data_IF_835629898597
#
_entry.id   IF_835629898597
#
_cell.length_a   1.000
_cell.length_b   1.000
_cell.length_c   1.000
_cell.angle_alpha   90.00
_cell.angle_beta   90.00
_cell.angle_gamma   90.00
#
_symmetry.space_group_name_H-M   'P 1'
#
loop_
_entity.id
_entity.type
_entity.pdbx_description
1 polymer ?
#
# COMPACT_ATOMS: atom_id res chain seq x y z
N UNK A 1 -11.92 14.38 -15.13
CA UNK A 1 -12.27 14.23 -13.90
C UNK A 1 -11.42 13.63 -13.14
N UNK A 2 -10.93 14.33 -12.22
CA UNK A 2 -10.03 13.59 -10.43
C UNK A 2 -11.05 12.99 -9.75
N UNK A 3 -10.85 11.85 -9.42
CA UNK A 3 -11.50 10.54 -8.44
C UNK A 3 -10.52 11.15 -7.22
N UNK A 4 -11.44 12.05 -6.28
CA UNK A 4 -10.76 11.68 -4.85
C UNK A 4 -11.20 9.98 -4.25
N UNK A 5 -10.37 9.71 -3.43
CA UNK A 5 -10.38 8.79 -2.52
C UNK A 5 -10.34 9.70 -0.91
N UNK A 6 -11.38 9.69 -0.08
CA UNK A 6 -11.31 10.20 1.58
C UNK A 6 -9.78 9.45 2.12
N UNK A 7 -8.78 10.72 2.32
CA UNK A 7 -7.44 10.25 2.57
C UNK A 7 -8.35 9.49 4.56
N UNK A 8 -7.42 8.90 4.81
CA UNK A 8 -7.36 7.81 5.92
C UNK A 8 -8.53 8.13 7.05
N UNK A 9 -9.75 7.84 7.61
CA UNK A 9 -10.52 7.76 8.76
C UNK A 9 -9.62 7.00 10.10
N UNK A 10 -9.15 6.29 9.23
CA UNK A 10 -8.90 5.01 10.62
C UNK A 10 -7.17 4.55 10.49
N UNK A 11 -6.26 5.40 9.38
CA UNK A 11 -5.01 5.08 9.57
C UNK A 11 -4.68 5.70 11.06
N UNK A 12 -3.78 4.55 11.84
CA UNK A 12 -3.66 4.70 13.50
C UNK A 12 -4.68 5.97 14.10
N UNK A 13 -5.42 5.76 13.74
CA UNK A 13 -6.74 6.28 14.77
C UNK A 13 -6.26 7.41 15.15
N UNK A 14 -6.17 8.56 14.39
CA UNK A 14 -5.62 10.14 13.89
C UNK A 14 -7.51 10.39 14.65
N UNK A 15 -8.09 11.00 15.29
CA UNK A 15 -8.87 11.76 16.05
C UNK A 15 -9.74 13.08 15.06
N UNK A 16 -8.35 13.90 14.49
CA UNK A 16 -8.57 14.88 14.18
C UNK A 16 -7.98 15.13 12.48
N UNK A 17 -8.88 14.00 11.63
CA UNK A 17 -8.38 13.60 10.21
C UNK A 17 -9.24 14.50 9.00
N UNK A 18 -9.93 15.83 9.88
CA UNK A 18 -11.25 16.39 9.38
C UNK A 18 -10.87 16.95 7.94
N UNK A 19 -9.36 17.93 8.01
CA UNK A 19 -9.05 18.76 7.47
C UNK A 19 -8.26 18.21 6.51
N UNK A 20 -7.90 17.12 7.12
CA UNK A 20 -6.81 15.97 5.96
C UNK A 20 -7.97 15.57 4.72
N UNK A 21 -8.56 15.53 5.23
CA UNK A 21 -9.50 14.93 4.01
C UNK A 21 -10.63 15.77 3.14
N UNK A 22 -10.07 17.23 3.75
CA UNK A 22 -10.52 18.49 2.62
C UNK A 22 -10.02 18.47 1.59
N UNK A 23 -8.34 18.36 1.72
CA UNK A 23 -7.11 18.71 1.11
C UNK A 23 -7.37 18.18 -0.75
N UNK A 24 -7.74 16.96 -0.85
CA UNK A 24 -8.34 16.96 -2.19
C UNK A 24 -9.20 17.56 -2.95
N UNK A 25 -9.96 17.75 -2.08
CA UNK A 25 -11.45 18.22 -2.61
C UNK A 25 -11.18 20.04 -2.96
N UNK A 26 -10.54 20.43 -1.68
CA UNK A 26 -10.01 22.09 -2.19
C UNK A 26 -8.96 22.62 -3.33
N UNK A 27 -8.17 21.63 -3.31
CA UNK A 27 -7.18 21.28 -4.19
C UNK A 27 -7.23 20.94 -5.61
N UNK A 28 -8.51 20.31 -5.96
CA UNK A 28 -9.47 20.17 -6.95
C UNK A 28 -10.01 21.18 -7.53
N UNK A 29 -10.40 22.27 -6.82
CA UNK A 29 -11.11 23.03 -6.52
C UNK A 29 -10.73 24.10 -6.73
N UNK A 30 -9.08 24.47 -6.71
CA UNK A 30 -8.35 25.37 -7.22
C UNK A 30 -7.75 25.08 -8.29
N UNK A 31 -7.76 23.64 -9.28
CA UNK A 31 -7.61 23.55 -10.44
C UNK A 31 -8.73 23.81 -11.02
N UNK A 32 -10.12 23.72 -10.60
CA UNK A 32 -11.38 24.36 -11.60
C UNK A 32 -11.95 22.84 -12.14
N UNK A 33 -11.45 21.38 -11.55
CA UNK A 33 -11.28 20.14 -12.37
C UNK A 33 -13.00 19.55 -11.94
N UNK A 34 -13.44 18.74 -12.55
CA UNK A 34 -14.63 18.25 -12.05
C UNK A 34 -14.09 16.68 -11.40
N UNK A 35 -15.15 16.86 -10.18
CA UNK A 35 -14.26 15.95 -9.48
C UNK A 35 -15.38 14.72 -9.61
N UNK A 36 -14.91 13.47 -8.86
CA UNK A 36 -15.85 11.80 -8.50
C UNK A 36 -15.10 11.75 -7.27
N UNK A 37 -16.30 11.97 -5.85
CA UNK A 37 -15.85 11.83 -5.09
C UNK A 37 -16.47 10.15 -4.64
N UNK A 38 -15.34 8.99 -4.54
CA UNK A 38 -15.12 7.89 -4.41
C UNK A 38 -15.61 7.28 -2.99
N UNK A 39 -16.31 8.47 -1.89
CA UNK A 39 -16.57 7.41 -0.67
C UNK A 39 -17.75 7.22 -0.80
N UNK A 40 -17.71 5.64 0.67
CA UNK A 40 -16.94 5.83 1.07
C UNK A 40 -15.74 4.57 1.07
N UNK A 41 -15.11 4.64 -0.09
CA UNK A 41 -13.96 3.59 -0.02
C UNK A 41 -12.65 4.73 0.21
N UNK A 42 -12.00 3.90 0.97
CA UNK A 42 -10.71 4.66 1.41
C UNK A 42 -9.54 3.92 0.46
N UNK A 43 -8.47 4.90 -0.07
CA UNK A 43 -7.40 4.67 -0.64
C UNK A 43 -6.77 5.45 -0.49
N UNK A 44 -5.05 4.48 -0.26
CA UNK A 44 -3.99 5.69 -0.41
C UNK A 44 -3.13 5.85 -1.39
N UNK A 45 -2.00 6.38 -1.79
CA UNK A 45 -1.57 6.32 -2.56
C UNK A 45 -0.86 5.61 -2.61
N UNK A 46 0.23 5.10 -1.72
CA UNK A 46 0.96 4.06 -1.42
C UNK A 46 0.11 3.06 -1.59
N UNK A 47 -0.93 2.28 -1.08
CA UNK A 47 -1.49 1.39 -1.60
C UNK A 47 -1.76 0.47 -2.63
N UNK A 48 -1.51 1.08 -4.07
CA UNK A 48 -1.42 0.79 -5.23
C UNK A 48 0.11 1.43 -6.19
N UNK A 49 -0.05 0.55 -6.98
CA UNK A 49 0.83 0.82 -7.80
C UNK A 49 -0.02 0.24 -9.41
N UNK A 50 0.75 1.06 -10.26
CA UNK A 50 -0.05 1.07 -11.48
C UNK A 50 1.22 1.11 -12.57
N UNK A 51 1.24 -0.09 -13.69
CA UNK A 51 1.80 -0.09 -14.92
C UNK A 51 1.24 0.77 -15.65
N UNK A 52 0.14 1.58 -15.47
CA UNK A 52 -0.20 2.25 -16.37
C UNK A 52 -0.27 1.90 -17.72
N UNK A 53 -0.76 0.85 -18.01
CA UNK A 53 -1.11 -0.07 -19.13
C UNK A 53 -2.73 -1.10 -18.69
N UNK A 54 -3.15 -0.70 -17.43
CA UNK A 54 -4.17 -1.21 -17.20
C UNK A 54 -4.23 -2.42 -16.15
N UNK A 55 -3.10 -2.47 -15.77
CA UNK A 55 -2.61 -3.40 -14.55
C UNK A 55 -2.21 -2.56 -12.88
N UNK A 56 -3.02 -2.97 -11.88
CA UNK A 56 -3.10 -2.54 -10.76
C UNK A 56 -2.48 -3.60 -9.74
N UNK A 57 -1.52 -3.24 -9.20
CA UNK A 57 -0.91 -3.79 -7.80
C UNK A 57 -1.31 -3.11 -6.59
N UNK A 58 -1.85 -4.24 -5.50
CA UNK A 58 -2.24 -3.64 -4.50
C UNK A 58 -1.66 -5.21 -3.32
N UNK A 59 -1.96 -4.78 -1.91
CA UNK A 59 -1.90 -6.38 -1.18
C UNK A 59 -2.80 -6.24 -0.35
N UNK A 60 -3.68 -7.29 0.29
CA UNK A 60 -4.57 -7.74 0.77
C UNK A 60 -4.81 -7.43 2.10
N UNK A 61 -2.92 -7.72 3.01
CA UNK A 61 -3.16 -6.98 3.90
C UNK A 61 -3.74 -5.53 4.46
N UNK A 62 -3.33 -4.32 3.47
CA UNK A 62 -3.45 -3.33 3.07
C UNK A 62 -5.12 -3.60 3.20
N UNK A 63 -5.46 -3.84 1.85
CA UNK A 63 -7.31 -2.76 1.51
C UNK A 63 -7.98 -3.70 2.20
N UNK A 64 -7.54 -4.88 2.49
CA UNK A 64 -8.74 -5.83 3.28
C UNK A 64 -8.53 -5.84 5.19
N UNK A 65 -7.59 -4.44 5.49
CA UNK A 65 -7.45 -4.58 6.58
C UNK A 65 -8.93 -3.92 7.52
N UNK A 66 -9.31 -3.94 8.49
CA UNK A 66 -10.59 -3.47 9.83
C UNK A 66 -10.48 -1.73 9.49
N UNK A 67 -9.28 -1.38 9.53
CA UNK A 67 -8.96 0.33 9.22
C UNK A 67 -9.23 0.61 8.23
N UNK A 68 -9.25 0.17 7.45
CA UNK A 68 -9.86 0.66 5.66
C UNK A 68 -11.25 0.51 5.22
N UNK A 69 -11.51 -0.62 4.97
CA UNK A 69 -12.58 -0.78 4.35
C UNK A 69 -13.82 -2.27 4.43
N UNK A 70 -14.24 -2.05 6.11
CA UNK A 70 -14.56 -3.41 6.70
C UNK A 70 -15.53 -3.74 6.39
N UNK A 71 -16.41 -2.81 5.91
CA UNK A 71 -17.67 -2.93 5.41
C UNK A 71 -17.61 -3.21 3.93
N UNK A 72 -16.87 -3.80 2.65
CA UNK A 72 -16.54 -4.38 1.78
C UNK A 72 -15.79 -5.04 1.54
N UNK A 73 -16.54 -6.35 0.86
CA UNK A 73 -15.95 -7.28 0.10
C UNK A 73 -14.58 -6.50 -0.59
N UNK A 74 -13.52 -8.20 -0.44
CA UNK A 74 -12.54 -8.10 -1.75
C UNK A 74 -13.29 -7.57 -3.08
N UNK A 75 -14.43 -8.58 -3.94
CA UNK A 75 -14.73 -7.91 -5.07
C UNK A 75 -15.86 -6.61 -5.08
N UNK A 76 -15.99 -5.99 -4.34
CA UNK A 76 -16.48 -5.01 -4.57
C UNK A 76 -14.89 -3.78 -4.32
N UNK A 77 -14.02 -3.67 -3.82
CA UNK A 77 -12.88 -3.04 -3.61
C UNK A 77 -12.38 -2.86 -5.06
N UNK A 78 -12.22 -4.67 -5.77
CA UNK A 78 -11.68 -4.32 -6.76
C UNK A 78 -12.51 -4.01 -8.01
N UNK A 79 -13.80 -3.57 -8.21
CA UNK A 79 -14.31 -3.30 -9.26
C UNK A 79 -14.52 -1.62 -8.65
N UNK A 80 -14.51 -1.66 -7.76
CA UNK A 80 -14.44 -0.10 -7.60
C UNK A 80 -12.48 0.44 -7.88
N UNK A 81 -11.57 -0.07 -7.70
CA UNK A 81 -10.22 0.34 -8.15
C UNK A 81 -10.28 0.28 -9.60
N UNK A 82 -11.18 -0.93 -10.54
CA UNK A 82 -11.72 -0.85 -12.01
C UNK A 82 -11.87 0.26 -12.75
N UNK A 83 -13.14 0.85 -11.72
CA UNK A 83 -13.62 1.53 -12.31
C UNK A 83 -13.35 3.15 -12.16
N UNK A 84 -12.70 3.29 -10.84
CA UNK A 84 -12.10 4.43 -10.71
C UNK A 84 -10.95 5.30 -11.04
N UNK A 85 -10.43 4.19 -11.41
CA UNK A 85 -8.57 4.57 -12.17
C UNK A 85 -8.69 3.70 -13.74
N UNK A 86 -9.99 3.40 -13.79
CA UNK A 86 -9.59 2.87 -15.29
C UNK A 86 -8.52 1.70 -15.64
N UNK A 87 -8.67 0.74 -14.72
CA UNK A 87 -8.00 -0.13 -14.60
C UNK A 87 -8.66 -1.52 -15.02
N UNK A 88 -8.20 -2.45 -15.80
CA UNK A 88 -8.29 -3.47 -16.68
C UNK A 88 -8.54 -5.32 -15.31
N UNK A 89 -7.27 -5.21 -14.56
CA UNK A 89 -6.70 -6.19 -13.70
C UNK A 89 -6.26 -5.52 -12.70
N UNK A 90 -6.84 -6.05 -11.62
CA UNK A 90 -6.14 -6.06 -9.70
C UNK A 90 -5.48 -7.24 -9.86
N UNK A 91 -4.02 -6.94 -9.51
CA UNK A 91 -3.08 -8.08 -8.78
C UNK A 91 -3.21 -7.83 -7.48
N UNK A 92 -3.59 -8.55 -6.23
CA UNK A 92 -3.33 -8.72 -5.08
C UNK A 92 -2.46 -9.59 -4.66
N UNK A 93 -1.40 -8.92 -4.11
CA UNK A 93 0.02 -9.55 -3.62
C UNK A 93 -0.76 -10.05 -1.86
N UNK A 94 -0.66 -11.69 -1.44
CA UNK A 94 -1.19 -11.57 -0.11
C UNK A 94 -0.26 -10.25 1.01
N UNK A 95 1.02 -10.35 0.99
CA UNK A 95 1.65 -8.98 1.72
C UNK A 95 2.60 -8.47 1.39
N UNK A 96 2.77 -7.33 2.32
CA UNK A 96 3.65 -6.07 1.93
C UNK A 96 5.04 -6.49 2.68
N UNK A 97 5.57 -5.26 3.27
CA UNK A 97 6.88 -5.12 3.96
C UNK A 97 6.46 -6.04 5.41
N UNK A 98 7.18 -6.65 6.43
CA UNK A 98 6.59 -7.11 7.59
C UNK A 98 6.69 -5.63 8.88
N UNK A 99 6.09 -5.94 9.24
CA UNK A 99 5.63 -4.54 10.41
C UNK A 99 5.85 -3.18 9.88
N UNK A 100 5.22 -2.95 8.48
CA UNK A 100 5.44 -1.85 7.87
C UNK A 100 4.07 -1.45 8.72
N UNK A 101 4.41 -0.04 9.12
CA UNK A 101 3.30 1.02 10.26
C UNK A 101 2.21 1.46 8.87
N UNK A 102 2.14 1.35 7.14
CA UNK A 102 1.09 1.32 6.55
C UNK A 102 0.09 0.60 6.80
N UNK A 103 0.81 -0.58 7.16
CA UNK A 103 -0.39 -1.68 7.08
C UNK A 103 -0.11 -2.74 5.60
N UNK A 104 1.35 -2.59 5.55
CA UNK A 104 2.05 -3.60 3.72
C UNK A 104 1.27 -2.72 2.42
N UNK A 105 1.90 -1.63 2.73
CA UNK A 105 1.50 -0.74 1.67
C UNK A 105 2.05 -1.42 0.55
N UNK A 106 1.79 -1.50 -1.05
CA UNK A 106 2.44 -2.38 -2.40
C UNK A 106 3.74 -1.60 -2.82
N UNK A 107 3.51 -0.23 -2.41
CA UNK A 107 4.86 0.49 -2.87
C UNK A 107 5.94 0.24 -2.20
N UNK A 108 6.04 -0.46 -1.15
CA UNK A 108 7.37 -0.64 -0.15
C UNK A 108 7.37 -1.92 -0.60
N UNK A 109 6.54 -2.66 -1.07
CA UNK A 109 7.48 -4.17 -1.60
C UNK A 109 7.25 -4.71 -2.88
N UNK A 110 6.59 -4.21 -3.95
CA UNK A 110 6.47 -4.50 -5.38
C UNK A 110 6.47 -3.09 -6.10
N UNK A 111 7.16 -2.87 -6.83
CA UNK A 111 6.94 -1.43 -7.91
C UNK A 111 7.04 -1.87 -9.82
N UNK A 112 6.38 -2.14 -10.51
CA UNK A 112 6.63 -1.78 -11.95
C UNK A 112 7.54 -0.81 -12.72
N UNK A 113 8.51 -1.45 -12.93
CA UNK A 113 10.04 -0.86 -13.59
C UNK A 113 9.73 -0.92 -15.53
N UNK A 114 8.84 -1.54 -15.77
CA UNK A 114 8.73 -1.23 -17.06
C UNK A 114 7.63 -2.43 -17.84
N UNK A 115 7.03 -2.30 -18.69
CA UNK A 115 5.73 -3.00 -19.25
C UNK A 115 6.22 -5.05 -18.94
N UNK A 116 4.94 -5.46 -17.77
CA UNK A 116 5.36 -6.80 -17.56
C UNK A 116 6.86 -6.79 -16.38
N UNK A 117 7.65 -6.00 -16.41
CA UNK A 117 8.39 -5.92 -15.43
C UNK A 117 8.41 -5.40 -14.31
N UNK A 118 9.03 -6.01 -13.05
CA UNK A 118 8.55 -5.30 -11.82
C UNK A 118 9.97 -6.26 -10.68
N UNK A 119 9.78 -4.55 -9.83
CA UNK A 119 10.89 -5.52 -8.57
C UNK A 119 10.22 -5.73 -7.50
N UNK A 120 10.20 -6.85 -6.67
CA UNK A 120 9.92 -7.62 -5.48
C UNK A 120 11.33 -7.19 -4.79
N UNK A 121 10.88 -7.17 -3.41
CA UNK A 121 11.46 -6.98 -2.20
C UNK A 121 11.68 -8.03 -2.03
N UNK A 122 13.14 -8.33 -1.69
CA UNK A 122 13.82 -9.68 -1.37
C UNK A 122 14.84 -9.86 -0.57
N UNK A 123 14.87 -11.06 0.65
CA UNK A 123 15.48 -11.64 1.59
C UNK A 123 16.29 -13.03 1.39
N UNK A 124 17.17 -13.09 1.78
CA UNK A 124 17.61 -14.50 1.64
C UNK A 124 17.80 -15.42 2.32
N UNK A 125 17.90 -14.86 3.30
CA UNK A 125 17.72 -15.35 5.08
C UNK A 125 16.32 -15.54 5.69
N UNK A 126 16.12 -17.05 5.66
CA UNK A 126 14.97 -17.82 5.66
C UNK A 126 14.74 -17.92 7.19
N UNK A 127 15.58 -17.08 8.22
CA UNK A 127 14.91 -16.75 9.52
C UNK A 127 14.32 -15.27 9.66
N UNK A 128 14.49 -14.62 8.28
CA UNK A 128 13.20 -13.40 8.44
C UNK A 128 12.40 -13.47 8.24
N UNK A 129 11.16 -13.20 8.97
CA UNK A 129 9.69 -12.97 8.63
C UNK A 129 9.29 -12.23 6.88
N UNK A 130 10.19 -11.77 6.50
CA UNK A 130 10.07 -10.87 5.00
C UNK A 130 10.09 -12.28 4.32
N UNK A 131 11.45 -12.96 4.21
CA UNK A 131 11.38 -14.42 3.20
C UNK A 131 10.13 -14.96 2.80
N UNK A 132 9.49 -15.40 4.40
CA UNK A 132 8.39 -15.98 3.74
C UNK A 132 6.72 -15.28 3.23
N UNK A 133 7.05 -14.03 3.31
CA UNK A 133 6.11 -13.35 2.72
C UNK A 133 6.31 -12.44 1.56
N UNK A 134 7.68 -12.77 1.33
CA UNK A 134 8.49 -11.95 -0.15
C UNK A 134 8.51 -13.32 -1.31
N UNK A 135 8.02 -14.46 -0.56
CA UNK A 135 8.06 -15.84 -1.59
C UNK A 135 6.76 -16.37 -1.63
N UNK A 136 5.78 -15.38 -0.99
CA UNK A 136 4.34 -16.07 -1.53
C UNK A 136 3.92 -15.03 -2.34
N UNK A 137 4.53 -14.09 -2.44
CA UNK A 137 4.42 -12.41 -3.24
C UNK A 137 5.06 -13.05 -4.60
N UNK A 138 6.01 -13.72 -4.84
CA UNK A 138 6.52 -14.24 -5.21
C UNK A 138 5.93 -15.20 -6.24
N UNK A 139 5.64 -16.29 -5.67
CA UNK A 139 4.55 -17.55 -6.23
C UNK A 139 3.30 -16.91 -6.89
N UNK A 140 3.04 -15.86 -6.16
CA UNK A 140 1.53 -15.55 -7.21
C UNK A 140 1.79 -14.79 -8.10
N UNK A 141 2.77 -13.91 -8.43
CA UNK A 141 3.69 -13.25 -9.57
C UNK A 141 3.86 -14.41 -10.53
N UNK A 142 5.11 -15.15 -10.54
CA UNK A 142 4.84 -15.88 -10.95
C UNK A 142 3.99 -16.73 -12.51
N UNK A 143 2.81 -16.98 -11.35
CA UNK A 143 1.48 -17.51 -11.97
C UNK A 143 0.60 -16.32 -12.79
N UNK A 144 0.78 -15.18 -12.62
CA UNK A 144 0.10 -14.30 -12.82
C UNK A 144 0.26 -13.62 -14.31
N UNK A 145 -0.42 -12.73 -14.94
CA UNK A 145 0.01 -12.04 -16.05
C UNK A 145 -0.22 -10.46 -15.88
N UNK A 146 -0.09 -9.32 -16.78
CA UNK A 146 -0.74 -8.42 -16.57
C UNK A 146 -1.92 -8.59 -17.24
N UNK A 147 -2.73 -7.25 -18.07
CA UNK A 147 -4.10 -6.94 -18.24
C UNK A 147 -3.99 -7.37 -19.67
N UNK A 148 -2.49 -7.34 -20.70
CA UNK A 148 -2.22 -7.90 -21.59
C UNK A 148 -2.34 -9.12 -21.63
N UNK A 149 -1.90 -9.92 -20.49
CA UNK A 149 -1.45 -11.30 -20.82
C UNK A 149 -0.05 -11.97 -20.79
N UNK A 150 0.97 -10.81 -20.94
CA UNK A 150 1.84 -10.93 -20.45
C UNK A 150 2.43 -11.22 -18.97
N UNK A 151 3.46 -12.63 -19.44
CA UNK A 151 3.83 -13.05 -18.14
C UNK A 151 5.03 -11.82 -17.67
N UNK A 152 5.32 -11.79 -15.52
CA UNK A 152 6.02 -11.00 -15.60
C UNK A 152 7.52 -11.20 -15.28
N UNK A 153 8.52 -10.05 -15.47
CA UNK A 153 9.61 -10.26 -15.66
C UNK A 153 9.98 -9.92 -14.00
N UNK A 154 10.50 -10.59 -12.88
CA UNK A 154 10.36 -10.47 -11.61
C UNK A 154 12.24 -10.21 -11.33
N UNK A 155 12.40 -8.74 -10.60
CA UNK A 155 13.70 -8.88 -10.18
C UNK A 155 13.81 -8.52 -8.69
N UNK A 156 14.19 -9.91 -8.10
CA UNK A 156 14.24 -9.37 -6.33
C UNK A 156 15.42 -8.44 -6.38
N UNK A 157 14.80 -7.69 -5.67
CA UNK A 157 15.38 -6.33 -5.01
C UNK A 157 15.68 -6.34 -3.60
N UNK A 158 17.26 -6.42 -3.12
CA UNK A 158 17.66 -6.53 -1.60
C UNK A 158 16.94 -6.05 -0.56
N UNK A 159 16.43 -6.22 0.38
CA UNK A 159 15.85 -5.77 1.15
C UNK A 159 17.72 -4.91 2.48
N UNK A 160 17.66 -4.31 3.02
CA UNK A 160 18.48 -4.09 4.19
C UNK A 160 18.93 -5.31 4.94
N UNK A 161 20.02 -5.85 4.52
CA UNK A 161 20.31 -6.74 5.56
C UNK A 161 20.36 -6.69 7.50
N UNK A 162 21.28 -4.93 7.38
CA UNK A 162 21.07 -4.88 9.09
C UNK A 162 19.80 -4.02 9.37
N UNK A 163 18.87 -4.81 9.73
CA UNK A 163 17.27 -4.00 10.38
C UNK A 163 17.65 -2.79 10.97
N UNK A 164 16.98 -1.80 10.33
CA UNK A 164 17.22 -0.70 11.51
C UNK A 164 15.87 -0.69 12.25
N UNK A 165 16.66 -0.34 14.09
CA UNK A 165 15.29 -0.40 14.88
C UNK A 165 15.42 0.55 15.91
N UNK A 166 14.57 1.08 16.31
CA UNK A 166 14.46 2.17 16.79
C UNK A 166 15.80 2.22 18.17
N UNK A 167 16.43 2.57 19.04
CA UNK A 167 17.42 3.09 19.57
C UNK A 167 17.02 3.59 20.92
N UNK A 168 17.82 3.81 22.07
CA UNK A 168 17.58 4.36 23.41
C UNK A 168 17.29 5.96 22.63
N UNK A 169 18.64 5.94 21.88
CA UNK A 169 19.08 7.67 21.47
C UNK A 169 17.64 8.15 20.71
N UNK A 170 16.97 7.25 19.86
CA UNK A 170 16.17 8.06 19.13
C UNK A 170 14.94 8.06 19.59
N UNK A 171 14.18 7.16 21.00
CA UNK A 171 13.01 8.03 21.31
C UNK A 171 12.49 9.19 22.14
N UNK A 172 13.87 9.86 22.69
CA UNK A 172 13.27 11.08 22.65
C UNK A 172 12.81 12.23 21.81
N UNK A 173 13.54 11.56 20.18
CA UNK A 173 13.12 12.22 19.15
C UNK A 173 11.29 12.21 18.84
N UNK A 174 10.78 10.81 19.04
CA UNK A 174 9.11 10.62 18.73
C UNK A 174 8.28 11.96 19.87
N UNK A 175 6.87 12.05 19.09
CA UNK A 175 6.26 12.77 20.03
C UNK A 175 5.28 11.80 19.49
N UNK A 176 4.15 11.75 20.06
CA UNK A 176 3.17 11.10 20.43
C UNK A 176 2.10 11.66 20.54
N UNK A 177 0.51 11.90 20.14
CA UNK A 177 -0.59 11.86 20.38
C UNK A 177 -1.46 11.59 21.20
N UNK A 178 -2.43 11.76 21.82
CA UNK A 178 -3.19 10.94 22.55
C UNK A 178 -4.04 9.50 21.79
N UNK A 179 -3.60 8.48 22.42
CA UNK A 179 -3.71 7.37 22.20
C UNK A 179 -2.96 6.30 20.86
N UNK A 180 -1.54 6.97 20.27
CA UNK A 180 -0.54 6.66 19.80
C UNK A 180 0.08 5.57 20.59
N UNK A 181 0.80 4.54 20.15
CA UNK A 181 1.54 3.66 20.42
C UNK A 181 2.73 4.31 20.82
N UNK A 182 3.27 3.82 21.99
CA UNK A 182 4.34 4.32 22.02
C UNK A 182 5.72 3.93 21.47
N UNK A 183 6.81 4.54 20.62
CA UNK A 183 7.99 3.51 20.32
C UNK A 183 8.74 2.92 21.41
N UNK A 184 9.17 1.49 21.47
CA UNK A 184 10.23 1.08 22.18
C UNK A 184 11.38 0.72 21.39
N UNK A 185 12.79 0.43 22.08
CA UNK A 185 13.82 0.31 21.99
C UNK A 185 13.65 -1.11 21.50
N UNK A 186 14.30 -1.50 20.24
CA UNK A 186 14.35 -2.88 19.59
C UNK A 186 13.32 -2.58 18.72
N UNK A 187 12.37 -1.56 18.30
CA UNK A 187 11.30 -1.93 17.67
C UNK A 187 11.90 -1.69 16.35
N UNK A 188 11.97 -2.63 15.07
CA UNK A 188 12.09 -2.37 14.22
C UNK A 188 10.92 -1.22 13.32
N UNK A 189 12.19 -0.59 12.31
CA UNK A 189 12.11 0.25 11.56
C UNK A 189 11.69 -0.11 10.19
N UNK A 190 10.35 0.00 9.65
CA UNK A 190 10.00 -0.83 8.04
C UNK A 190 11.17 0.25 7.16
#
# INVERSE_FOLDING_TARGET
ILTLFPYTTLFRSYQDYEEDNQVASRFAETLEMPVYDAKPFVLEGGAIHSDGQGTILVTESCLLSPGRNPHLSKEQIENTLLESLGAEKVIWLPYGIYQDETNEHVDNVAAFVGPAELVLAWTDDQNDPQYAMSAADLELLEKETDAKGRHFTIHKLPIPANLQVVTEEDLPGYTYEDGEEERYEGERLA
#
